data_IF_409031808339
#
_entry.id   IF_409031808339
#
_cell.length_a   1.000
_cell.length_b   1.000
_cell.length_c   1.000
_cell.angle_alpha   90.00
_cell.angle_beta   90.00
_cell.angle_gamma   90.00
#
_symmetry.space_group_name_H-M   'P 1'
#
loop_
_entity.id
_entity.type
_entity.pdbx_description
1 polymer ?
#
# COMPACT_ATOMS: atom_id res chain seq x y z
N UNK A 1 -6.24 10.57 -8.11
CA UNK A 1 -7.78 9.97 -8.03
C UNK A 1 -8.26 10.65 -6.38
N UNK A 2 -9.74 11.08 -6.00
CA UNK A 2 -10.05 11.04 -4.90
C UNK A 2 -11.38 10.67 -5.03
N UNK A 3 -11.70 9.59 -3.78
CA UNK A 3 -12.82 8.88 -3.64
C UNK A 3 -13.04 8.75 -1.98
N UNK A 4 -14.23 8.25 -1.81
CA UNK A 4 -14.66 8.46 -0.37
C UNK A 4 -14.00 7.14 0.11
N UNK A 5 -13.77 6.41 0.72
CA UNK A 5 -12.99 5.13 1.66
C UNK A 5 -14.80 4.20 1.39
N UNK A 6 -14.09 3.35 1.03
CA UNK A 6 -15.16 2.02 0.70
C UNK A 6 -15.28 0.72 0.95
N UNK A 7 -14.37 0.88 2.64
CA UNK A 7 -14.76 -0.16 3.60
C UNK A 7 -14.83 -0.26 4.59
N UNK A 8 -16.21 0.92 4.58
CA UNK A 8 -17.17 0.52 5.63
C UNK A 8 -18.64 0.16 5.04
N UNK A 9 -18.58 -0.78 5.60
CA UNK A 9 -19.51 -1.87 4.98
C UNK A 9 -21.04 -1.70 5.77
N UNK A 10 -22.23 -1.54 5.24
CA UNK A 10 -23.47 -1.04 5.77
C UNK A 10 -24.29 -2.75 5.95
N UNK A 11 -25.06 -2.67 7.22
CA UNK A 11 -25.37 -4.12 7.60
C UNK A 11 -26.86 -3.69 6.63
N UNK A 12 -27.38 -5.00 7.05
CA UNK A 12 -28.90 -4.96 6.47
C UNK A 12 -29.83 -4.28 6.71
N UNK A 13 -29.46 -3.50 8.18
CA UNK A 13 -30.72 -3.50 9.74
C UNK A 13 -30.44 -1.90 8.67
N UNK A 14 -29.11 -1.18 8.52
CA UNK A 14 -28.46 -0.32 8.26
C UNK A 14 -29.21 0.57 6.85
N UNK A 15 -29.15 -0.52 5.83
CA UNK A 15 -29.66 -0.25 4.25
C UNK A 15 -31.22 -0.30 4.65
N UNK A 16 -31.78 -0.93 5.61
CA UNK A 16 -33.19 -0.80 5.50
C UNK A 16 -33.68 0.50 6.21
N UNK A 17 -33.02 0.74 6.97
CA UNK A 17 -33.21 1.68 8.05
C UNK A 17 -32.72 3.48 6.89
N UNK A 18 -31.55 3.40 6.69
CA UNK A 18 -31.31 4.57 6.17
C UNK A 18 -31.23 4.52 4.67
N UNK A 19 -31.60 3.06 3.63
CA UNK A 19 -31.55 3.16 2.37
C UNK A 19 -30.85 2.27 1.90
N UNK A 20 -30.05 2.23 0.56
CA UNK A 20 -29.02 1.38 0.29
C UNK A 20 -27.69 2.53 -0.34
N UNK A 21 -27.91 3.40 -0.52
CA UNK A 21 -27.12 4.62 -0.79
C UNK A 21 -26.08 5.03 0.59
N UNK A 22 -26.81 4.38 1.92
CA UNK A 22 -26.30 4.72 3.09
C UNK A 22 -24.72 4.15 3.01
N UNK A 23 -23.63 5.29 3.98
CA UNK A 23 -22.46 4.78 4.22
C UNK A 23 -22.11 5.70 5.20
N UNK A 24 -21.25 4.63 5.80
CA UNK A 24 -21.04 5.09 7.73
C UNK A 24 -19.66 5.56 7.42
N UNK A 25 -19.01 6.20 6.32
CA UNK A 25 -17.38 7.00 6.42
C UNK A 25 -17.83 7.98 6.67
N UNK A 26 -16.86 8.41 7.89
CA UNK A 26 -16.78 9.90 8.43
C UNK A 26 -17.97 10.27 9.30
N UNK A 27 -18.84 8.81 9.89
CA UNK A 27 -19.70 9.30 10.52
C UNK A 27 -18.85 10.11 11.85
N UNK A 28 -19.85 11.07 12.69
CA UNK A 28 -19.30 11.63 13.93
C UNK A 28 -20.03 11.26 15.13
N UNK A 29 -21.34 11.70 14.69
CA UNK A 29 -22.21 11.96 15.93
C UNK A 29 -23.90 12.06 15.27
N UNK A 30 -24.88 11.77 15.88
CA UNK A 30 -26.19 12.14 15.54
C UNK A 30 -26.46 13.24 16.86
N UNK A 31 -27.12 14.30 15.96
CA UNK A 31 -27.61 15.35 16.81
C UNK A 31 -29.01 14.97 17.70
N UNK A 32 -29.74 15.50 18.88
CA UNK A 32 -30.92 15.88 19.46
C UNK A 32 -31.95 16.11 18.64
N UNK A 33 -31.47 16.30 17.27
CA UNK A 33 -33.11 16.45 16.68
C UNK A 33 -32.89 14.49 15.28
N UNK A 34 -31.93 13.98 15.37
CA UNK A 34 -31.78 12.53 14.91
C UNK A 34 -31.16 12.69 13.53
N UNK A 35 -30.33 13.98 13.69
CA UNK A 35 -29.72 14.35 12.20
C UNK A 35 -28.12 13.97 12.54
N UNK A 36 -27.71 12.91 11.30
CA UNK A 36 -26.20 12.52 11.06
C UNK A 36 -25.47 13.51 10.88
N UNK A 37 -24.23 13.39 11.95
CA UNK A 37 -23.28 14.53 11.28
C UNK A 37 -21.70 13.95 10.64
N UNK A 38 -21.07 14.00 9.47
CA UNK A 38 -20.26 13.57 9.13
C UNK A 38 -19.08 14.55 8.95
N UNK A 39 -17.50 13.96 8.95
CA UNK A 39 -16.65 14.40 8.81
C UNK A 39 -16.87 13.99 7.03
N UNK A 40 -16.46 15.65 6.05
CA UNK A 40 -16.64 15.97 4.76
C UNK A 40 -15.09 15.52 4.09
N UNK A 41 -13.89 15.01 4.37
CA UNK A 41 -12.93 14.97 4.20
C UNK A 41 -12.74 13.55 4.16
N UNK A 42 -13.38 12.56 4.63
CA UNK A 42 -12.96 11.62 4.87
C UNK A 42 -12.95 11.05 3.31
N UNK A 43 -11.41 10.79 2.67
CA UNK A 43 -11.47 10.64 1.53
C UNK A 43 -10.09 9.82 0.87
N UNK A 44 -9.87 9.23 0.10
CA UNK A 44 -8.57 8.41 -0.40
C UNK A 44 -8.51 8.57 -1.61
N UNK A 45 -7.13 9.44 -1.46
CA UNK A 45 -6.22 10.13 -2.14
C UNK A 45 -5.20 9.85 -2.82
N UNK A 46 -5.01 9.56 -4.20
CA UNK A 46 -3.95 9.22 -4.86
C UNK A 46 -3.57 9.57 -6.33
N UNK A 47 -1.99 9.83 -6.19
CA UNK A 47 -1.69 10.24 -7.70
C UNK A 47 -0.46 9.21 -7.68
N UNK A 48 -0.35 8.87 -8.65
CA UNK A 48 0.64 7.70 -9.38
C UNK A 48 0.86 8.09 -11.17
N UNK A 49 2.42 8.23 -11.07
CA UNK A 49 2.77 8.49 -12.27
C UNK A 49 3.68 7.08 -12.80
N UNK A 50 3.42 6.88 -14.08
CA UNK A 50 4.16 5.85 -14.50
C UNK A 50 5.00 6.11 -15.93
N UNK A 51 6.15 5.61 -15.82
CA UNK A 51 6.84 5.69 -16.89
C UNK A 51 7.64 4.37 -17.23
N UNK A 52 7.51 3.88 -18.83
CA UNK A 52 7.87 3.03 -19.57
C UNK A 52 8.63 3.17 -20.69
N UNK A 53 9.68 2.46 -20.83
CA UNK A 53 10.43 2.57 -21.95
C UNK A 53 10.22 1.31 -22.69
N UNK A 54 10.13 0.59 -23.85
CA UNK A 54 9.99 -0.69 -24.76
C UNK A 54 10.72 -0.79 -25.52
N UNK A 55 11.59 -1.72 -25.59
CA UNK A 55 12.23 -1.89 -27.17
C UNK A 55 11.81 -3.69 -27.37
N UNK A 56 11.72 -3.54 -28.81
CA UNK A 56 11.65 -4.80 -29.44
C UNK A 56 12.52 -4.73 -30.60
N UNK A 57 12.95 -5.89 -30.69
CA UNK A 57 14.26 -6.29 -31.87
C UNK A 57 14.12 -7.35 -32.12
N UNK A 58 13.86 -7.79 -33.81
CA UNK A 58 14.28 -8.98 -34.32
C UNK A 58 15.53 -9.43 -35.25
N UNK A 59 16.15 -10.11 -34.48
CA UNK A 59 17.82 -10.34 -35.45
C UNK A 59 18.08 -11.03 -36.28
N UNK A 60 17.14 -11.65 -36.50
CA UNK A 60 16.43 -12.66 -37.67
C UNK A 60 15.40 -13.03 -37.48
N UNK A 61 15.33 -14.21 -38.41
CA UNK A 61 13.95 -15.22 -38.48
C UNK A 61 13.96 -15.55 -37.55
N UNK A 62 14.95 -15.91 -37.04
CA UNK A 62 14.83 -17.43 -35.43
C UNK A 62 15.19 -16.47 -34.46
N UNK A 63 15.56 -15.16 -33.94
CA UNK A 63 15.98 -14.69 -33.35
C UNK A 63 15.32 -13.42 -32.81
N UNK A 64 14.40 -13.13 -31.42
CA UNK A 64 14.09 -11.72 -30.97
C UNK A 64 14.24 -11.72 -29.51
N UNK A 65 14.15 -10.40 -29.68
CA UNK A 65 14.44 -9.71 -28.11
C UNK A 65 13.73 -8.95 -27.68
N UNK A 66 12.99 -8.97 -26.19
CA UNK A 66 11.98 -7.80 -25.69
C UNK A 66 13.22 -7.37 -24.56
N UNK A 67 13.02 -5.85 -24.39
CA UNK A 67 13.40 -4.79 -23.11
C UNK A 67 12.47 -4.08 -22.76
N UNK A 68 11.93 -4.11 -21.45
CA UNK A 68 11.02 -3.16 -20.76
C UNK A 68 11.86 -2.56 -19.78
N UNK A 69 11.75 -1.79 -19.36
CA UNK A 69 12.07 -0.40 -18.01
C UNK A 69 10.77 0.21 -18.35
N UNK A 70 10.57 -0.32 -16.28
CA UNK A 70 9.65 0.69 -15.90
C UNK A 70 10.20 1.94 -14.55
N UNK A 71 9.19 2.64 -14.43
CA UNK A 71 9.18 3.11 -13.35
C UNK A 71 7.98 4.04 -12.96
N UNK A 72 7.43 4.15 -11.28
CA UNK A 72 6.31 4.36 -10.84
C UNK A 72 6.16 5.39 -9.50
N UNK A 73 6.09 6.27 -9.52
CA UNK A 73 5.69 7.08 -8.77
C UNK A 73 4.61 7.32 -7.82
N UNK A 74 4.51 6.48 -6.77
CA UNK A 74 2.71 6.82 -5.98
C UNK A 74 3.39 7.69 -4.78
N UNK A 75 1.56 8.56 -4.55
CA UNK A 75 2.01 9.46 -3.46
C UNK A 75 0.33 9.42 -3.69
N UNK A 76 -0.03 9.15 -2.03
CA UNK A 76 -1.38 9.46 -1.62
C UNK A 76 -1.53 9.67 -0.18
N UNK A 77 -2.78 9.83 0.15
CA UNK A 77 -3.23 9.30 1.57
C UNK A 77 -4.86 9.26 1.80
N UNK A 78 -5.19 8.57 2.98
CA UNK A 78 -6.36 8.89 3.61
C UNK A 78 -7.02 9.65 4.64
N UNK A 79 -7.74 10.48 4.57
CA UNK A 79 -8.22 11.15 6.34
C UNK A 79 -9.38 10.21 7.00
N UNK A 80 -9.44 10.28 8.11
CA UNK A 80 -10.81 9.60 9.00
C UNK A 80 -10.89 10.51 9.72
N UNK A 81 -11.65 10.41 10.52
CA UNK A 81 -12.69 11.22 11.91
C UNK A 81 -12.34 9.69 12.73
N UNK A 82 -11.93 9.82 13.88
CA UNK A 82 -11.80 8.40 14.91
C UNK A 82 -12.66 9.03 15.84
N UNK A 83 -13.60 8.37 16.74
CA UNK A 83 -14.29 8.55 17.53
C UNK A 83 -13.64 7.44 18.65
N UNK A 84 -13.22 8.53 20.10
CA UNK A 84 -13.19 7.89 21.30
C UNK A 84 -11.12 7.38 21.33
N UNK A 85 -10.97 7.59 21.02
CA UNK A 85 -9.08 6.99 20.74
C UNK A 85 -8.20 7.76 21.93
N UNK A 86 -7.71 6.82 22.65
CA UNK A 86 -6.80 6.76 22.82
C UNK A 86 -5.31 7.78 22.82
N UNK A 87 -4.70 8.53 23.42
CA UNK A 87 -4.20 9.50 22.90
C UNK A 87 -3.06 9.56 22.22
N UNK A 88 -2.21 8.32 23.86
CA UNK A 88 -1.39 7.60 23.47
C UNK A 88 -0.92 6.68 22.53
N UNK A 89 -1.71 6.68 21.49
CA UNK A 89 -1.54 5.61 20.19
C UNK A 89 -1.27 6.83 19.34
N UNK A 90 -1.52 7.65 19.60
CA UNK A 90 -1.39 9.03 18.49
C UNK A 90 0.48 9.85 18.85
N UNK A 91 0.92 9.10 19.80
CA UNK A 91 1.86 9.69 20.26
C UNK A 91 1.54 11.21 21.53
N UNK A 92 0.07 11.32 21.65
CA UNK A 92 -0.20 13.00 22.51
C UNK A 92 -0.10 11.79 24.05
N UNK A 93 0.27 13.17 24.70
CA UNK A 93 0.27 13.14 26.12
C UNK A 93 -1.11 13.08 26.86
N UNK A 94 -1.93 12.93 27.98
CA UNK A 94 -3.18 13.34 28.40
C UNK A 94 -3.12 14.49 28.56
N UNK A 95 -3.98 15.42 28.94
CA UNK A 95 -4.26 16.74 28.85
C UNK A 95 -5.33 17.01 30.25
N UNK A 96 -5.27 17.47 30.80
CA UNK A 96 -6.35 18.17 31.88
C UNK A 96 -7.63 19.07 31.45
N UNK A 97 -8.70 19.30 31.40
CA UNK A 97 -9.79 20.08 30.63
C UNK A 97 -10.46 19.77 32.05
N UNK A 98 -11.25 20.78 32.60
CA UNK A 98 -11.75 21.31 33.63
C UNK A 98 -11.41 21.07 35.27
N UNK A 99 -10.32 20.33 35.00
CA UNK A 99 -9.77 19.52 36.51
C UNK A 99 -9.78 18.07 36.25
N UNK A 100 -10.32 17.56 34.71
CA UNK A 100 -10.07 16.14 34.32
C UNK A 100 -8.98 15.77 34.03
N UNK A 101 -8.73 14.31 34.02
CA UNK A 101 -7.54 14.13 33.10
C UNK A 101 -8.57 13.23 31.60
N UNK A 102 -7.71 13.83 30.79
CA UNK A 102 -8.26 13.19 29.12
C UNK A 102 -7.11 12.53 28.78
N UNK A 103 -7.24 11.27 28.49
CA UNK A 103 -6.36 10.37 28.31
C UNK A 103 -7.30 10.07 26.62
N UNK A 104 -8.41 9.71 26.76
CA UNK A 104 -9.09 9.51 25.14
C UNK A 104 -9.98 10.91 24.71
N UNK A 105 -10.10 10.68 23.16
CA UNK A 105 -10.69 11.86 22.62
C UNK A 105 -10.77 11.10 21.36
N UNK A 106 -11.84 11.97 20.22
CA UNK A 106 -12.23 12.21 19.16
C UNK A 106 -10.79 12.98 18.16
N UNK A 107 -10.40 12.45 17.28
CA UNK A 107 -9.60 12.73 16.12
C UNK A 107 -9.57 13.04 15.19
N UNK A 108 -9.03 13.35 14.21
CA UNK A 108 -8.60 13.38 12.73
C UNK A 108 -7.73 13.04 12.55
N UNK A 109 -7.06 11.99 11.83
CA UNK A 109 -5.88 11.61 11.49
C UNK A 109 -5.77 10.97 10.06
N UNK A 110 -4.68 11.56 9.22
CA UNK A 110 -4.14 11.06 8.19
C UNK A 110 -3.51 9.98 7.87
N UNK A 111 -3.47 9.46 7.12
CA UNK A 111 -2.24 8.05 6.86
C UNK A 111 -2.07 8.25 5.21
N UNK A 112 -0.69 8.65 5.43
CA UNK A 112 -0.04 8.78 3.55
C UNK A 112 1.17 7.75 3.84
N UNK A 113 1.25 7.85 2.49
CA UNK A 113 2.96 6.68 1.68
C UNK A 113 2.87 7.66 0.65
N UNK A 114 4.46 7.58 0.11
CA UNK A 114 5.06 8.20 -0.37
C UNK A 114 5.81 6.85 -1.08
N UNK A 115 5.39 6.45 -2.13
CA UNK A 115 6.41 4.88 -2.96
C UNK A 115 7.22 5.64 -4.07
N UNK A 116 7.85 4.54 -4.58
CA UNK A 116 8.80 4.41 -5.89
C UNK A 116 8.96 2.80 -6.41
N UNK A 117 8.81 2.64 -7.26
CA UNK A 117 8.55 1.37 -7.56
C UNK A 117 9.28 1.52 -9.79
N UNK A 118 10.02 0.80 -9.54
CA UNK A 118 10.81 0.76 -10.40
C UNK A 118 11.91 -0.79 -10.81
N UNK A 119 11.61 -0.90 -12.45
CA UNK A 119 12.72 -2.33 -12.50
C UNK A 119 12.63 -2.65 -14.07
N UNK A 120 13.15 -3.51 -14.70
CA UNK A 120 13.40 -4.12 -16.04
C UNK A 120 13.28 -5.32 -15.78
N UNK A 121 12.79 -5.85 -17.24
CA UNK A 121 12.20 -7.13 -17.93
C UNK A 121 12.86 -7.13 -19.37
N UNK A 122 13.39 -8.21 -19.54
CA UNK A 122 14.09 -9.00 -20.85
C UNK A 122 13.23 -10.60 -20.86
N UNK A 123 13.45 -10.32 -22.52
CA UNK A 123 13.20 -11.80 -22.69
C UNK A 123 14.15 -12.24 -24.03
N UNK A 124 14.66 -13.24 -24.29
CA UNK A 124 15.48 -13.33 -25.76
C UNK A 124 14.68 -15.12 -26.41
N UNK A 125 14.19 -14.97 -27.33
CA UNK A 125 13.61 -15.63 -27.90
C UNK A 125 14.49 -16.55 -29.18
N UNK A 126 13.72 -17.61 -29.05
CA UNK A 126 14.36 -18.56 -30.19
C UNK A 126 13.46 -19.82 -30.86
N UNK A 127 13.57 -19.41 -32.38
CA UNK A 127 12.46 -20.19 -32.96
C UNK A 127 12.91 -20.57 -34.13
N UNK A 128 13.68 -22.53 -34.17
CA UNK A 128 13.88 -22.84 -35.55
C UNK A 128 13.64 -23.89 -35.40
N UNK A 129 13.48 -25.00 -36.33
CA UNK A 129 13.82 -26.44 -36.67
C UNK A 129 12.53 -27.17 -35.44
N UNK A 130 11.25 -26.67 -35.06
CA UNK A 130 10.72 -27.59 -34.27
C UNK A 130 10.92 -27.13 -32.87
N UNK A 131 11.75 -26.43 -32.61
CA UNK A 131 12.26 -25.93 -31.24
C UNK A 131 12.01 -24.10 -31.32
N UNK A 132 11.28 -24.43 -30.21
CA UNK A 132 10.87 -22.95 -29.66
C UNK A 132 11.46 -22.56 -28.04
N UNK A 133 12.60 -21.91 -28.03
CA UNK A 133 13.13 -21.34 -26.67
C UNK A 133 12.91 -19.90 -26.34
N UNK A 134 12.74 -19.86 -25.07
CA UNK A 134 12.64 -18.18 -24.58
C UNK A 134 13.51 -18.47 -23.26
N UNK A 135 14.73 -17.57 -23.00
CA UNK A 135 15.34 -17.15 -22.39
C UNK A 135 14.90 -15.63 -21.29
N UNK A 136 14.75 -15.60 -20.18
CA UNK A 136 14.38 -14.16 -19.69
C UNK A 136 13.91 -13.76 -18.17
N UNK A 137 13.92 -12.56 -17.88
CA UNK A 137 14.11 -12.38 -16.72
C UNK A 137 13.83 -10.96 -15.98
N UNK A 138 13.18 -10.42 -14.76
CA UNK A 138 13.51 -9.40 -14.50
C UNK A 138 13.72 -8.88 -12.99
N UNK A 139 13.96 -8.10 -12.65
CA UNK A 139 14.62 -7.04 -11.44
C UNK A 139 13.30 -5.99 -11.16
N UNK A 140 13.14 -5.90 -9.88
CA UNK A 140 12.14 -4.85 -9.46
C UNK A 140 12.63 -4.62 -8.17
N UNK A 141 12.19 -3.62 -7.71
CA UNK A 141 12.57 -2.71 -6.25
C UNK A 141 11.55 -1.74 -6.28
N UNK A 142 10.73 -2.15 -4.74
CA UNK A 142 9.95 -0.99 -4.32
C UNK A 142 10.86 -0.43 -3.08
N UNK A 143 10.50 0.83 -3.11
CA UNK A 143 10.63 1.61 -1.75
C UNK A 143 9.43 2.60 -1.51
N UNK A 144 8.53 2.40 0.10
CA UNK A 144 7.78 3.43 0.04
C UNK A 144 7.95 3.44 1.70
N UNK A 145 7.91 4.34 1.93
CA UNK A 145 7.23 5.22 2.93
C UNK A 145 6.35 5.38 3.27
N UNK A 146 5.63 4.97 4.52
CA UNK A 146 3.84 4.81 5.54
C UNK A 146 4.24 5.52 6.75
N UNK A 147 3.56 6.35 6.59
CA UNK A 147 3.46 7.51 7.79
C UNK A 147 1.78 7.85 8.40
N UNK A 148 1.72 8.28 9.46
CA UNK A 148 0.27 8.67 9.91
C UNK A 148 0.36 10.32 10.80
N UNK A 149 -0.36 11.27 10.53
CA UNK A 149 -0.48 12.07 10.90
C UNK A 149 -1.86 12.70 11.71
N UNK A 150 -1.70 13.38 12.88
CA UNK A 150 -2.86 13.96 13.97
C UNK A 150 -2.71 15.27 13.27
N UNK A 151 -4.18 15.00 12.73
CA UNK A 151 -4.82 16.72 12.06
C UNK A 151 -5.59 18.07 12.89
N UNK A 152 -6.20 16.91 13.90
CA UNK A 152 -7.00 17.61 14.79
C UNK A 152 -7.55 16.78 15.74
N UNK A 153 -7.39 17.05 17.20
CA UNK A 153 -8.18 16.46 18.49
C UNK A 153 -9.36 17.60 19.27
N UNK A 154 -10.26 16.46 19.69
CA UNK A 154 -11.47 17.07 19.98
C UNK A 154 -10.69 18.35 21.49
N UNK A 155 -11.12 19.22 21.97
CA UNK A 155 -10.87 19.78 23.08
C UNK A 155 -9.63 20.04 23.41
N UNK A 156 -8.47 19.45 22.52
CA UNK A 156 -7.16 19.30 22.74
C UNK A 156 -6.59 20.57 23.96
N UNK A 157 -6.18 20.48 24.89
CA UNK A 157 -5.52 21.51 25.59
C UNK A 157 -3.64 21.16 25.30
N UNK A 158 -3.06 22.27 24.44
CA UNK A 158 -1.69 21.50 23.91
C UNK A 158 -1.14 22.02 22.51
N UNK A 159 -0.39 22.07 21.82
CA UNK A 159 -0.42 22.35 20.87
C UNK A 159 -0.14 20.81 19.51
N UNK A 160 -0.96 20.61 18.51
CA UNK A 160 -0.57 20.20 18.32
C UNK A 160 0.53 20.46 16.76
N UNK A 161 1.80 19.99 16.92
CA UNK A 161 2.49 20.72 15.85
C UNK A 161 2.06 20.52 14.35
N UNK A 162 2.78 21.03 13.42
CA UNK A 162 2.00 20.87 12.06
C UNK A 162 2.47 19.40 11.64
N UNK A 163 1.92 19.04 11.11
CA UNK A 163 2.14 17.67 10.61
C UNK A 163 2.39 16.49 11.70
N UNK A 164 2.29 16.79 12.80
CA UNK A 164 2.25 15.78 13.80
C UNK A 164 2.21 14.53 13.48
N UNK A 165 3.40 13.77 13.04
CA UNK A 165 3.62 12.36 12.76
C UNK A 165 3.53 11.45 14.36
N UNK A 166 2.52 10.20 14.31
CA UNK A 166 2.34 9.23 15.26
C UNK A 166 3.39 8.25 15.14
N UNK A 167 3.51 7.82 13.56
CA UNK A 167 4.10 6.60 13.42
C UNK A 167 4.95 7.17 11.67
N UNK A 168 6.26 6.51 11.55
CA UNK A 168 6.50 6.37 9.99
C UNK A 168 7.22 4.94 9.92
N UNK A 169 7.26 4.13 9.13
CA UNK A 169 7.87 2.90 8.52
C UNK A 169 8.38 3.19 6.82
N UNK A 170 9.29 2.16 7.03
CA UNK A 170 9.68 2.40 5.24
C UNK A 170 10.20 0.77 4.64
N UNK A 171 9.45 0.59 4.10
CA UNK A 171 9.29 -0.51 3.16
C UNK A 171 10.02 -0.69 1.74
N UNK A 172 11.19 -1.96 1.96
CA UNK A 172 11.42 -2.01 0.57
C UNK A 172 11.53 -3.97 0.40
N UNK A 173 11.43 -3.60 -1.33
CA UNK A 173 11.29 -5.12 -1.41
C UNK A 173 12.20 -5.30 -2.62
N UNK A 174 13.44 -5.81 -2.91
CA UNK A 174 13.76 -6.12 -3.98
C UNK A 174 13.00 -7.56 -4.66
N UNK A 175 12.98 -8.10 -5.91
CA UNK A 175 12.26 -9.75 -6.70
C UNK A 175 13.51 -9.35 -7.79
N UNK A 176 13.88 -10.34 -7.74
CA UNK A 176 14.82 -10.94 -9.00
C UNK A 176 14.29 -12.26 -9.80
N UNK A 177 13.81 -12.57 -10.88
CA UNK A 177 13.58 -14.08 -11.47
C UNK A 177 14.48 -13.61 -12.72
N UNK A 178 14.77 -15.46 -12.93
CA UNK A 178 15.35 -15.47 -14.57
C UNK A 178 14.41 -16.89 -15.03
N UNK A 179 14.18 -17.15 -16.23
CA UNK A 179 13.44 -18.57 -16.68
C UNK A 179 13.83 -18.44 -17.91
N UNK A 180 13.92 -20.31 -18.17
CA UNK A 180 14.41 -20.74 -19.36
C UNK A 180 12.82 -21.67 -19.71
N UNK A 181 12.33 -21.61 -20.56
CA UNK A 181 11.27 -22.23 -21.55
C UNK A 181 11.71 -22.72 -22.87
N UNK A 182 11.32 -23.62 -22.65
CA UNK A 182 11.66 -24.78 -24.16
C UNK A 182 10.50 -25.66 -24.47
N UNK A 183 9.76 -25.45 -25.62
CA UNK A 183 9.07 -26.30 -26.60
C UNK A 183 9.70 -26.74 -27.98
N UNK A 184 9.50 -27.98 -28.15
CA UNK A 184 10.18 -28.95 -28.94
C UNK A 184 9.26 -30.24 -29.52
N UNK A 185 8.86 -29.61 -31.10
CA UNK A 185 8.56 -30.79 -31.72
C UNK A 185 9.15 -32.11 -31.71
N UNK A 186 9.29 -33.72 -31.08
CA UNK A 186 9.93 -34.57 -31.62
C UNK A 186 9.15 -35.34 -32.44
N UNK A 187 8.08 -35.23 -32.75
CA UNK A 187 7.62 -35.86 -33.80
C UNK A 187 6.09 -34.97 -34.55
N UNK A 188 5.42 -35.69 -35.47
CA UNK A 188 4.26 -35.12 -35.90
C UNK A 188 2.94 -35.29 -34.43
N UNK A 189 2.57 -34.52 -33.90
CA UNK A 189 1.78 -34.86 -33.06
C UNK A 189 1.84 -34.73 -31.58
N UNK A 190 3.70 -34.94 -31.63
CA UNK A 190 4.38 -35.03 -30.17
C UNK A 190 5.27 -33.45 -29.72
N UNK A 191 5.11 -32.82 -28.62
CA UNK A 191 6.05 -32.40 -28.65
C UNK A 191 5.90 -31.96 -27.05
N UNK A 192 7.44 -31.69 -27.00
CA UNK A 192 7.80 -31.77 -25.42
C UNK A 192 8.27 -30.56 -25.10
N UNK A 193 7.32 -29.88 -23.54
CA UNK A 193 7.74 -28.64 -23.02
C UNK A 193 8.45 -28.91 -21.95
N UNK A 194 9.31 -28.09 -21.39
CA UNK A 194 10.32 -27.38 -20.26
C UNK A 194 10.14 -25.67 -19.67
N UNK A 195 9.94 -26.13 -18.45
CA UNK A 195 9.73 -24.99 -17.74
C UNK A 195 10.63 -24.69 -16.49
N UNK A 196 11.82 -23.77 -16.40
CA UNK A 196 12.75 -23.47 -15.16
C UNK A 196 12.54 -22.12 -14.85
N UNK A 197 12.24 -21.78 -13.53
CA UNK A 197 12.72 -20.77 -13.28
C UNK A 197 13.32 -20.37 -12.20
N UNK A 198 13.87 -19.53 -11.51
CA UNK A 198 14.39 -19.04 -10.55
C UNK A 198 14.57 -17.51 -9.91
N UNK A 199 13.74 -17.54 -8.40
CA UNK A 199 13.26 -16.44 -8.24
C UNK A 199 13.93 -16.06 -6.57
N UNK A 200 14.58 -15.07 -6.48
CA UNK A 200 14.68 -14.69 -5.28
C UNK A 200 14.08 -12.51 -5.10
N UNK A 201 13.80 -13.03 -3.42
CA UNK A 201 13.26 -11.75 -3.16
C UNK A 201 13.51 -11.55 -1.78
N UNK A 202 13.84 -10.06 -1.66
CA UNK A 202 14.58 -9.91 -0.24
C UNK A 202 13.55 -8.63 0.35
N UNK A 203 12.85 -8.90 1.60
CA UNK A 203 11.82 -7.68 2.36
C UNK A 203 12.66 -7.41 3.51
N UNK A 204 12.35 -6.05 3.55
CA UNK A 204 12.57 -5.10 4.60
C UNK A 204 12.11 -4.03 5.00
N UNK A 205 11.65 -3.94 6.43
CA UNK A 205 10.64 -2.84 7.12
C UNK A 205 11.09 -2.57 8.07
N UNK A 206 11.45 -1.00 7.99
CA UNK A 206 12.18 -0.45 9.47
C UNK A 206 11.59 0.66 9.64
N UNK A 207 11.44 1.44 11.17
CA UNK A 207 10.65 2.11 11.65
C UNK A 207 9.33 1.59 12.44
N UNK A 208 8.69 2.69 13.12
CA UNK A 208 7.47 2.35 13.80
C UNK A 208 6.26 1.41 13.18
N UNK A 209 5.77 0.80 14.21
CA UNK A 209 4.57 0.15 13.53
C UNK A 209 3.27 1.12 13.51
N UNK A 210 2.32 1.30 12.79
CA UNK A 210 1.11 1.90 12.98
C UNK A 210 -0.10 1.04 13.76
N UNK A 211 -0.14 0.07 14.47
CA UNK A 211 -1.48 -0.84 15.19
C UNK A 211 -1.08 -0.39 16.49
N UNK A 212 -2.47 -0.27 17.02
CA UNK A 212 -2.45 0.70 18.25
C UNK A 212 -2.50 -0.84 19.59
N UNK A 213 -2.43 -2.19 19.17
CA UNK A 213 -2.30 -3.18 19.94
C UNK A 213 -0.20 -3.26 19.76
N UNK A 214 0.20 -2.32 19.37
CA UNK A 214 1.82 -2.16 19.38
C UNK A 214 2.03 -1.58 20.10
N UNK A 215 1.35 -0.49 20.58
CA UNK A 215 2.35 0.52 21.98
C UNK A 215 2.66 -0.04 23.37
N UNK A 216 3.58 0.30 23.52
CA UNK A 216 4.95 -0.01 24.57
C UNK A 216 4.75 1.27 25.33
N UNK A 217 5.65 0.86 26.57
CA UNK A 217 5.94 2.31 27.87
C UNK A 217 6.75 3.66 26.83
N UNK A 218 7.11 3.19 26.16
CA UNK A 218 7.97 3.93 24.90
C UNK A 218 7.64 4.85 23.78
N UNK A 219 6.03 4.34 23.14
CA UNK A 219 5.33 4.27 22.42
C UNK A 219 5.15 3.36 21.82
N UNK A 220 4.87 3.54 20.35
CA UNK A 220 4.82 2.61 19.19
C UNK A 220 5.66 1.81 19.08
N UNK A 221 5.70 -0.05 18.88
CA UNK A 221 6.60 -1.00 18.46
C UNK A 221 7.51 -0.72 17.64
N UNK A 222 8.89 -0.53 17.62
CA UNK A 222 9.78 -0.54 16.13
C UNK A 222 9.39 -1.73 15.41
N UNK A 223 9.54 -1.70 14.29
CA UNK A 223 9.77 -2.85 13.04
C UNK A 223 11.18 -3.01 12.75
N UNK A 224 11.97 -4.18 12.36
CA UNK A 224 13.55 -3.99 11.79
C UNK A 224 12.70 -5.48 11.34
N UNK A 225 12.68 -5.81 10.36
CA UNK A 225 11.85 -7.09 9.62
C UNK A 225 13.09 -6.97 8.40
N UNK A 226 13.58 -8.51 7.88
CA UNK A 226 15.07 -8.24 7.02
C UNK A 226 14.30 -9.96 6.37
N UNK A 227 13.48 -9.89 5.67
CA UNK A 227 13.39 -11.54 5.07
C UNK A 227 13.75 -11.77 3.76
N UNK A 228 14.40 -13.03 3.09
CA UNK A 228 15.47 -13.52 2.12
C UNK A 228 14.12 -14.86 2.17
N UNK A 229 13.88 -14.88 1.02
CA UNK A 229 13.02 -15.87 -0.05
C UNK A 229 13.71 -16.38 -1.41
N UNK A 230 14.13 -17.53 -1.64
CA UNK A 230 14.30 -17.78 -2.81
C UNK A 230 14.60 -19.61 -3.24
#
# INVERSE_FOLDING_TARGET
ERTYHAWNYASKEEMEQYGRRYNSCGYMFTDENGKMHFYDDQTDNYVQKNWQLLFNHQFSSEWSMNLGLHYTKGDGYYQEYKDGRTLVEYGLKPFVLNGEEVAWSDLVRKKAMDNGFGGGIFSVSYKSHGLSAALGGGFNRYEGDHFGQVLWVKDYVGELSPNQEYYRNKGTKNDGNIYLKADYQLADGLNMYADMQYRHITYRIEGTNDKWNSVTDDGLQRLDIDEKFG
#
